data_IF_353159075421
#
_entry.id   IF_353159075421
#
_cell.length_a   1.000
_cell.length_b   1.000
_cell.length_c   1.000
_cell.angle_alpha   90.00
_cell.angle_beta   90.00
_cell.angle_gamma   90.00
#
_symmetry.space_group_name_H-M   'P 1'
#
loop_
_entity.id
_entity.type
_entity.pdbx_description
1 polymer ?
#
# COMPACT_ATOMS: atom_id res chain seq x y z
N UNK A 1 -5.37 -8.30 44.55
CA UNK A 1 -4.61 -7.00 43.76
C UNK A 1 -4.56 -7.09 42.69
N UNK A 2 -4.95 -6.89 41.65
CA UNK A 2 -5.12 -6.82 40.18
C UNK A 2 -4.45 -5.42 40.02
N UNK A 3 -3.07 -5.29 39.20
CA UNK A 3 -2.84 -4.50 38.23
C UNK A 3 -3.32 -3.94 36.99
N UNK A 4 -4.34 -2.87 36.83
CA UNK A 4 -5.21 -2.49 35.92
C UNK A 4 -3.76 -1.34 35.15
N UNK A 5 -3.36 -2.33 33.57
CA UNK A 5 -2.21 -1.65 33.33
C UNK A 5 -3.11 -0.64 32.09
N UNK A 6 -3.15 0.66 31.94
CA UNK A 6 -3.67 1.49 32.16
C UNK A 6 -3.15 2.02 30.64
N UNK A 7 -3.63 1.19 29.54
CA UNK A 7 -3.71 1.39 28.23
C UNK A 7 -3.17 3.15 27.67
N UNK A 8 -1.93 2.95 27.55
CA UNK A 8 -2.18 5.01 26.95
C UNK A 8 -3.12 4.84 25.56
N UNK A 9 -4.25 5.60 25.74
CA UNK A 9 -4.51 5.96 24.70
C UNK A 9 -4.08 6.93 23.78
N UNK A 10 -2.88 6.60 22.70
CA UNK A 10 -2.60 7.49 22.32
C UNK A 10 -3.66 8.66 21.43
N UNK A 11 -3.70 9.26 21.71
CA UNK A 11 -4.50 10.59 20.71
C UNK A 11 -4.05 10.79 19.59
N UNK A 12 -4.44 10.05 18.32
CA UNK A 12 -4.00 10.33 17.06
C UNK A 12 -4.79 11.16 16.64
N UNK A 13 -3.80 12.58 16.35
CA UNK A 13 -4.52 13.88 15.98
C UNK A 13 -3.86 13.76 14.46
N UNK A 14 -5.24 13.80 13.55
CA UNK A 14 -5.05 14.03 11.94
C UNK A 14 -4.89 15.62 11.57
N UNK A 15 -3.88 15.63 11.34
CA UNK A 15 -3.53 17.37 11.05
C UNK A 15 -3.98 17.65 9.88
N UNK A 16 -3.90 16.55 8.84
CA UNK A 16 -4.60 17.11 7.17
C UNK A 16 -5.40 15.84 6.54
N UNK A 17 -5.86 16.26 5.71
CA UNK A 17 -6.37 15.63 4.28
C UNK A 17 -5.14 14.76 3.93
N UNK A 18 -3.95 14.81 4.12
CA UNK A 18 -3.09 14.38 2.94
C UNK A 18 -2.82 13.05 3.56
N UNK A 19 -2.94 11.91 2.97
CA UNK A 19 -2.66 10.58 3.26
C UNK A 19 -0.97 10.59 3.46
N UNK A 20 -0.35 11.24 2.94
CA UNK A 20 1.34 11.21 3.39
C UNK A 20 1.29 12.06 4.55
N UNK A 21 0.75 12.32 5.43
CA UNK A 21 0.68 12.87 6.80
C UNK A 21 0.48 11.03 7.85
N UNK A 22 -0.11 10.29 7.14
CA UNK A 22 -0.62 8.98 8.14
C UNK A 22 0.07 8.25 8.32
N UNK A 23 0.83 7.55 9.81
CA UNK A 23 1.61 6.43 9.90
C UNK A 23 1.00 5.65 9.79
N UNK A 24 1.92 4.09 9.06
CA UNK A 24 1.38 2.75 9.31
C UNK A 24 0.54 2.71 10.05
N UNK A 25 0.96 3.09 11.02
CA UNK A 25 0.13 2.62 12.57
C UNK A 25 -1.25 3.19 12.14
N UNK A 26 -1.69 4.21 11.77
CA UNK A 26 -2.97 4.55 11.33
C UNK A 26 -3.65 3.53 10.30
N UNK A 27 -2.68 3.26 9.40
CA UNK A 27 -3.49 2.02 8.45
C UNK A 27 -3.55 1.11 8.84
N UNK A 28 -2.72 0.50 9.79
CA UNK A 28 -2.93 -0.80 10.33
C UNK A 28 -4.26 -1.10 11.07
N UNK A 29 -4.60 0.51 12.25
CA UNK A 29 -5.58 0.50 12.79
C UNK A 29 -6.87 0.21 12.15
N UNK A 30 -6.90 0.88 10.71
CA UNK A 30 -8.25 1.16 9.88
C UNK A 30 -8.63 -1.11 9.87
N UNK A 31 -7.59 -1.31 9.64
CA UNK A 31 -7.11 -2.91 9.02
C UNK A 31 -7.87 -3.45 10.03
N UNK A 32 -7.15 -3.45 11.49
CA UNK A 32 -8.07 -4.03 12.46
C UNK A 32 -9.54 -3.98 12.45
N UNK A 33 -9.71 -2.67 12.92
CA UNK A 33 -11.49 -2.30 12.46
C UNK A 33 -12.35 -2.38 11.29
N UNK A 34 -11.52 -2.61 10.59
CA UNK A 34 -12.50 -3.40 9.20
C UNK A 34 -12.48 -4.47 9.63
N UNK A 35 -11.70 -5.86 10.06
CA UNK A 35 -11.49 -7.00 10.52
C UNK A 35 -12.53 -7.33 11.63
N UNK A 36 -12.86 -6.45 12.61
CA UNK A 36 -13.51 -6.62 13.63
C UNK A 36 -15.35 -6.35 13.32
N UNK A 37 -15.33 -5.33 12.44
CA UNK A 37 -16.28 -5.27 11.43
C UNK A 37 -17.19 -6.67 10.71
N UNK A 38 -16.22 -7.18 10.40
CA UNK A 38 -16.40 -8.52 9.33
C UNK A 38 -17.02 -8.24 8.38
N UNK A 39 -16.86 -6.57 7.79
CA UNK A 39 -16.79 -6.64 6.46
C UNK A 39 -16.40 -7.60 5.28
N UNK A 40 -17.22 -7.21 4.19
CA UNK A 40 -16.57 -7.80 3.04
C UNK A 40 -15.45 -7.16 2.64
N UNK A 41 -14.72 -7.47 1.16
CA UNK A 41 -14.08 -6.61 0.71
C UNK A 41 -14.03 -5.82 0.11
N UNK A 42 -15.79 -5.62 -0.50
CA UNK A 42 -16.43 -4.45 -1.20
C UNK A 42 -16.45 -3.56 0.52
N UNK A 43 -16.51 -2.05 0.15
CA UNK A 43 -16.88 -1.22 1.29
C UNK A 43 -17.63 -0.16 0.45
N UNK A 44 -18.90 0.16 1.13
CA UNK A 44 -19.66 1.09 0.64
C UNK A 44 -19.45 2.20 1.55
N UNK A 45 -19.50 3.78 1.26
CA UNK A 45 -18.75 5.13 2.20
C UNK A 45 -19.41 4.91 2.87
N UNK A 46 -20.43 4.39 3.44
CA UNK A 46 -20.82 4.66 5.01
C UNK A 46 -20.07 4.05 5.77
N UNK A 47 -19.90 2.47 5.20
CA UNK A 47 -18.52 1.59 6.29
C UNK A 47 -17.01 1.95 6.56
N UNK A 48 -16.68 2.80 5.45
CA UNK A 48 -15.26 3.75 5.23
C UNK A 48 -15.39 4.40 6.32
N UNK A 49 -16.90 5.52 6.09
CA UNK A 49 -16.67 6.27 7.64
C UNK A 49 -16.97 6.11 9.42
N UNK A 50 -17.51 4.67 8.94
CA UNK A 50 -17.72 4.16 10.37
C UNK A 50 -16.22 3.49 10.81
N UNK A 51 -15.70 3.38 9.71
CA UNK A 51 -13.90 2.95 10.44
C UNK A 51 -13.23 3.70 10.49
N UNK A 52 -12.95 5.02 9.55
CA UNK A 52 -12.28 6.15 9.90
C UNK A 52 -13.02 7.00 10.99
N UNK A 53 -14.12 7.20 10.90
CA UNK A 53 -14.10 7.71 12.35
C UNK A 53 -13.92 7.34 13.92
N UNK A 54 -13.82 5.67 13.93
CA UNK A 54 -13.44 4.83 14.87
C UNK A 54 -11.81 4.93 15.09
N UNK A 55 -11.44 5.69 14.15
CA UNK A 55 -9.38 5.96 14.19
C UNK A 55 -9.08 6.91 14.73
N UNK A 56 -10.53 8.51 13.86
CA UNK A 56 -10.20 9.88 13.88
C UNK A 56 -11.15 10.55 14.17
N UNK A 57 -11.81 10.33 15.49
CA UNK A 57 -13.20 10.91 15.88
C UNK A 57 -13.19 12.09 16.01
N UNK A 58 -11.98 13.28 15.77
CA UNK A 58 -11.87 14.50 16.04
C UNK A 58 -11.49 15.12 14.80
N UNK A 59 -11.27 14.29 13.78
CA UNK A 59 -11.35 14.52 12.27
C UNK A 59 -12.32 15.78 11.82
N UNK A 60 -11.91 16.92 11.69
CA UNK A 60 -12.96 18.32 11.49
C UNK A 60 -13.49 18.20 9.93
N UNK A 61 -12.54 17.21 8.80
CA UNK A 61 -13.29 17.18 7.49
C UNK A 61 -13.77 15.88 7.27
N UNK A 62 -14.32 15.79 6.22
CA UNK A 62 -14.94 14.49 5.82
C UNK A 62 -13.68 13.50 4.84
N UNK A 63 -12.59 13.36 6.02
CA UNK A 63 -11.26 12.19 5.03
C UNK A 63 -11.98 11.47 4.09
N UNK A 64 -13.13 11.05 4.07
CA UNK A 64 -13.79 9.72 3.05
C UNK A 64 -14.26 10.45 2.01
N UNK A 65 -15.41 11.66 2.14
CA UNK A 65 -15.64 12.14 1.09
C UNK A 65 -14.80 13.06 0.39
N UNK A 66 -14.01 13.88 1.05
CA UNK A 66 -12.46 14.51 0.18
C UNK A 66 -12.04 13.54 0.14
N UNK A 67 -11.08 12.59 0.58
CA UNK A 67 -10.06 11.58 -0.28
C UNK A 67 -10.06 10.62 -0.36
N UNK A 68 -10.69 9.70 0.36
CA UNK A 68 -11.41 8.23 0.03
C UNK A 68 -11.73 8.26 -1.35
N UNK A 69 -13.32 8.50 -0.63
CA UNK A 69 -13.95 8.09 -2.10
C UNK A 69 -14.12 8.92 -3.40
N UNK A 70 -13.33 10.51 -3.60
CA UNK A 70 -13.34 10.66 -4.66
C UNK A 70 -12.27 9.59 -5.53
N UNK A 71 -11.00 9.05 -4.83
CA UNK A 71 -10.01 8.59 -5.38
C UNK A 71 -10.55 6.97 -6.13
N UNK A 72 -10.97 5.95 -4.99
CA UNK A 72 -11.12 4.88 -4.77
C UNK A 72 -12.52 4.23 -5.68
N UNK A 73 -13.39 5.13 -5.80
CA UNK A 73 -14.70 4.75 -6.37
C UNK A 73 -14.70 5.36 -7.78
N UNK A 74 -13.83 5.79 -8.22
CA UNK A 74 -14.33 6.51 -9.36
C UNK A 74 -13.71 5.34 -10.70
N UNK A 75 -13.48 3.83 -10.23
CA UNK A 75 -13.15 2.69 -11.17
C UNK A 75 -14.02 1.63 -10.64
N UNK A 76 -15.43 1.67 -9.75
CA UNK A 76 -16.30 0.81 -9.18
C UNK A 76 -17.67 1.35 -9.94
N UNK A 77 -17.89 0.29 -10.68
CA UNK A 77 -19.65 0.53 -10.86
C UNK A 77 -20.75 -0.10 -10.13
N UNK A 78 -20.36 -0.19 -8.89
CA UNK A 78 -21.18 -0.62 -8.06
C UNK A 78 -21.52 0.05 -7.09
N UNK A 79 -20.57 1.50 -6.80
CA UNK A 79 -20.64 2.05 -5.33
C UNK A 79 -20.22 1.66 -4.25
N UNK A 80 -19.35 0.36 -4.50
CA UNK A 80 -18.33 0.13 -3.43
C UNK A 80 -16.42 0.66 -3.54
N UNK A 81 -15.80 0.20 -3.05
CA UNK A 81 -14.52 0.56 -2.98
C UNK A 81 -13.91 -0.51 -2.34
N UNK A 82 -12.75 -0.98 -3.03
CA UNK A 82 -11.96 -3.14 -2.76
C UNK A 82 -11.09 -2.22 -1.27
N UNK A 83 -11.18 -2.76 -0.16
CA UNK A 83 -10.95 -2.46 1.01
C UNK A 83 -9.60 -2.70 0.98
N UNK A 84 -8.72 -4.02 0.03
CA UNK A 84 -7.17 -3.88 -0.09
C UNK A 84 -6.72 -3.23 -0.88
N UNK A 85 -7.55 -2.26 -2.17
CA UNK A 85 -6.69 -1.40 -2.56
C UNK A 85 -6.43 0.06 -1.80
N UNK A 86 -7.40 0.33 -1.34
CA UNK A 86 -7.50 1.43 0.00
C UNK A 86 -6.72 1.13 0.77
N UNK A 87 -6.23 0.27 1.45
CA UNK A 87 -5.42 -0.30 2.66
C UNK A 87 -4.20 -0.04 1.91
N UNK A 88 -3.76 -0.89 1.18
CA UNK A 88 -2.60 -1.54 0.41
C UNK A 88 -1.82 0.13 -0.20
N UNK A 89 -2.77 1.02 -0.64
CA UNK A 89 -2.66 2.25 -1.60
C UNK A 89 -1.94 2.92 -0.41
N UNK A 90 -2.85 3.09 0.62
CA UNK A 90 -2.40 4.34 1.87
C UNK A 90 -1.45 3.33 2.97
N UNK A 91 -0.97 2.38 2.92
CA UNK A 91 0.18 1.81 3.08
C UNK A 91 1.29 2.32 2.71
N UNK A 92 1.18 2.40 1.46
CA UNK A 92 2.55 2.93 0.32
C UNK A 92 2.77 4.35 0.91
N UNK A 93 1.52 5.01 0.81
CA UNK A 93 1.99 6.42 1.43
C UNK A 93 1.80 6.76 2.61
N UNK A 94 1.59 5.97 3.24
CA UNK A 94 1.91 6.62 5.07
C UNK A 94 3.50 7.00 5.35
N UNK A 95 3.58 7.52 6.19
CA UNK A 95 4.87 7.60 7.36
C UNK A 95 5.42 6.16 7.95
N UNK A 96 6.24 5.31 7.57
CA UNK A 96 6.69 4.21 8.34
C UNK A 96 7.89 3.94 7.10
N UNK A 97 8.82 2.82 8.06
CA UNK A 97 9.70 2.08 7.54
C UNK A 97 9.25 1.27 6.13
N UNK A 98 10.36 1.13 5.48
CA UNK A 98 9.90 -0.09 4.36
C UNK A 98 9.82 -1.57 4.44
N UNK A 99 10.37 -1.96 5.37
CA UNK A 99 10.31 -2.92 6.06
C UNK A 99 8.75 -3.12 6.51
N UNK A 100 8.67 -2.30 7.22
CA UNK A 100 6.94 -2.25 7.99
C UNK A 100 5.71 -2.44 7.09
N UNK A 101 6.31 -1.34 6.07
CA UNK A 101 4.64 -1.41 4.56
C UNK A 101 4.63 -2.52 4.25
N UNK A 102 6.09 -3.29 3.21
CA UNK A 102 6.08 -4.32 2.91
C UNK A 102 5.48 -5.34 3.81
N UNK A 103 5.81 -5.53 5.42
CA UNK A 103 5.27 -6.93 6.06
C UNK A 103 3.95 -6.58 6.19
N UNK A 104 3.52 -5.36 6.68
CA UNK A 104 1.86 -4.92 6.74
C UNK A 104 1.37 -5.29 5.02
N UNK A 105 1.53 -5.23 4.05
CA UNK A 105 0.95 -5.52 2.58
C UNK A 105 1.00 -6.64 2.60
N UNK A 106 2.18 -7.41 2.79
CA UNK A 106 1.75 -8.93 2.43
C UNK A 106 1.04 -9.41 3.40
N UNK A 107 0.69 -9.42 4.59
CA UNK A 107 0.24 -9.84 5.61
C UNK A 107 -1.53 -9.58 5.21
N UNK A 108 -1.56 -8.57 4.39
CA UNK A 108 -3.10 -8.11 3.88
C UNK A 108 -3.47 -9.81 3.05
N UNK A 109 -2.66 -10.16 2.27
CA UNK A 109 -2.85 -11.23 1.42
C UNK A 109 -2.89 -11.96 2.06
N UNK A 110 -2.26 -12.26 3.23
CA UNK A 110 -2.08 -13.76 3.85
C UNK A 110 -3.68 -14.41 4.10
N UNK A 111 -4.44 -14.90 3.68
CA UNK A 111 -5.93 -14.78 4.05
C UNK A 111 -5.97 -15.85 5.31
N UNK A 112 -5.20 -16.56 4.78
CA UNK A 112 -5.33 -18.52 5.66
C UNK A 112 -4.07 -17.71 6.67
N UNK A 113 -3.68 -16.77 7.15
CA UNK A 113 -2.61 -16.81 7.99
C UNK A 113 -1.94 -17.85 8.29
N UNK A 114 -1.17 -18.34 7.01
CA UNK A 114 0.11 -19.23 7.46
C UNK A 114 1.26 -18.85 7.20
N UNK A 115 1.40 -17.23 7.05
CA UNK A 115 3.07 -16.79 6.84
C UNK A 115 3.62 -16.84 5.70
N UNK A 116 3.00 -17.11 4.65
CA UNK A 116 3.20 -17.46 3.60
C UNK A 116 2.32 -17.52 2.45
N UNK A 117 2.91 -16.46 1.48
CA UNK A 117 2.16 -16.60 -0.13
C UNK A 117 1.94 -17.47 -0.94
N UNK A 118 1.12 -17.67 -1.91
CA UNK A 118 0.86 -18.59 -3.16
C UNK A 118 1.51 -17.86 -4.79
N UNK A 119 2.02 -18.29 -5.15
CA UNK A 119 2.16 -17.33 -6.60
C UNK A 119 0.96 -16.41 -6.92
N UNK A 120 -0.20 -17.01 -7.26
CA UNK A 120 -1.34 -16.07 -7.28
C UNK A 120 -1.76 -15.49 -6.07
N UNK A 121 -1.47 -15.51 -5.31
CA UNK A 121 -1.43 -14.31 -3.89
C UNK A 121 -0.54 -12.89 -3.96
N UNK A 122 0.39 -13.41 -4.58
CA UNK A 122 1.60 -12.63 -4.78
C UNK A 122 1.04 -11.68 -5.71
N UNK A 123 1.02 -12.17 -6.98
CA UNK A 123 0.16 -11.47 -8.34
C UNK A 123 -1.08 -10.62 -7.50
N UNK A 124 -1.32 -10.96 -6.57
CA UNK A 124 -3.52 -10.46 -5.89
C UNK A 124 -2.61 -9.30 -6.15
N UNK A 125 -1.88 -9.84 -4.77
CA UNK A 125 -0.94 -8.56 -3.93
C UNK A 125 -0.41 -7.36 -4.28
N UNK A 126 0.75 -7.69 -5.49
CA UNK A 126 0.98 -6.68 -6.86
C UNK A 126 0.08 -5.84 -6.92
N UNK A 127 -0.54 -6.18 -8.17
CA UNK A 127 -1.90 -5.79 -8.72
C UNK A 127 -2.75 -4.91 -7.91
N UNK A 128 -3.06 -5.18 -6.90
CA UNK A 128 -4.04 -4.57 -5.56
C UNK A 128 -3.20 -3.55 -5.44
N UNK A 129 -2.02 -3.79 -4.89
CA UNK A 129 -1.53 -2.48 -4.13
C UNK A 129 -0.90 -1.62 -5.05
N UNK A 130 -0.29 -1.60 -6.27
CA UNK A 130 0.12 -0.76 -7.15
C UNK A 130 -1.33 -0.13 -7.88
N UNK A 131 -2.47 -0.56 -8.23
CA UNK A 131 -3.38 -0.08 -8.46
C UNK A 131 -4.13 0.92 -7.08
N UNK A 132 -4.23 0.59 -5.81
CA UNK A 132 -4.42 0.98 -4.48
C UNK A 132 -3.26 2.49 -4.68
N UNK A 133 -2.05 2.54 -4.84
CA UNK A 133 -1.00 3.48 -5.17
C UNK A 133 -1.55 4.48 -5.92
N UNK A 134 -1.43 3.93 -7.02
CA UNK A 134 -2.10 4.79 -8.50
C UNK A 134 -3.43 5.96 -7.63
N UNK A 135 -4.61 4.90 -7.02
CA UNK A 135 -5.60 5.89 -6.83
C UNK A 135 -5.21 6.78 -5.64
N UNK A 136 -4.70 6.36 -4.71
CA UNK A 136 -4.39 7.11 -3.59
C UNK A 136 -3.36 8.63 -3.55
N UNK A 137 -2.72 7.74 -4.91
CA UNK A 137 -1.93 9.40 -4.98
C UNK A 137 -2.00 9.85 -6.48
N UNK A 138 -2.91 9.74 -7.40
CA UNK A 138 -3.15 10.25 -8.72
C UNK A 138 -2.57 10.25 -9.33
N UNK A 139 -1.34 9.31 -9.19
CA UNK A 139 0.20 9.51 -10.01
C UNK A 139 -0.09 8.07 -10.58
N UNK A 140 1.09 8.05 -12.02
CA UNK A 140 1.05 6.94 -12.65
C UNK A 140 -0.36 6.34 -13.45
N UNK A 141 -0.03 5.26 -14.21
CA UNK A 141 -0.84 4.13 -14.76
C UNK A 141 -1.23 2.96 -13.72
N UNK A 142 -2.74 2.67 -13.75
CA UNK A 142 -2.67 1.22 -13.39
C UNK A 142 -1.95 0.07 -13.91
N UNK A 143 -1.58 -0.52 -12.90
CA UNK A 143 -0.42 -1.80 -13.69
C UNK A 143 -0.88 -2.64 -14.94
N UNK A 144 -0.18 -3.34 -15.48
CA UNK A 144 -0.18 -4.17 -16.17
C UNK A 144 0.02 -5.38 -16.07
N UNK A 145 -0.92 -6.53 -16.19
CA UNK A 145 -0.71 -7.88 -16.04
C UNK A 145 0.81 -8.63 -16.06
N UNK A 146 1.15 -8.38 -17.08
CA UNK A 146 2.91 -8.06 -17.86
C UNK A 146 3.57 -7.84 -17.16
N UNK A 147 3.63 -6.82 -16.27
CA UNK A 147 4.84 -6.13 -15.29
C UNK A 147 4.61 -6.59 -13.72
N UNK A 148 3.23 -7.00 -13.55
CA UNK A 148 3.03 -8.28 -11.85
C UNK A 148 3.35 -9.25 -12.18
N UNK A 149 3.06 -10.26 -13.48
CA UNK A 149 3.48 -11.68 -13.85
C UNK A 149 4.93 -11.61 -13.28
N UNK A 150 5.99 -10.25 -14.36
CA UNK A 150 7.64 -10.53 -14.48
C UNK A 150 8.18 -9.75 -12.67
N UNK A 151 7.56 -9.52 -11.45
CA UNK A 151 7.79 -9.22 -10.63
C UNK A 151 7.30 -10.10 -9.94
N UNK A 152 6.53 -10.81 -9.75
CA UNK A 152 6.00 -12.36 -9.29
C UNK A 152 6.83 -13.40 -9.60
N UNK A 153 7.39 -13.16 -10.86
CA UNK A 153 8.54 -14.68 -11.47
C UNK A 153 9.92 -14.08 -10.56
N UNK A 154 9.95 -12.67 -10.57
CA UNK A 154 11.34 -12.12 -9.76
C UNK A 154 11.49 -12.56 -8.71
N UNK A 155 10.40 -12.73 -7.94
CA UNK A 155 10.18 -13.27 -6.33
C UNK A 155 10.10 -14.44 -5.69
N UNK A 156 9.34 -15.38 -6.57
CA UNK A 156 9.43 -16.49 -6.46
C UNK A 156 11.19 -17.51 -6.92
N UNK A 157 11.52 -16.49 -8.13
CA UNK A 157 12.71 -17.10 -8.67
C UNK A 157 14.17 -16.39 -7.63
N UNK A 158 14.13 -15.63 -6.68
CA UNK A 158 15.15 -15.10 -6.02
C UNK A 158 15.08 -15.96 -4.32
N UNK A 159 13.47 -16.21 -4.12
CA UNK A 159 13.35 -17.34 -3.44
C UNK A 159 13.71 -18.99 -3.26
N UNK A 160 13.94 -18.92 -4.58
CA UNK A 160 14.81 -20.73 -4.99
C UNK A 160 13.60 -20.94 -4.91
N UNK A 161 12.32 -20.78 -5.26
CA UNK A 161 11.18 -21.55 -5.41
C UNK A 161 10.32 -21.07 -6.96
N UNK A 162 9.54 -22.75 -7.46
CA UNK A 162 8.54 -22.32 -8.47
C UNK A 162 7.38 -21.76 -7.67
N UNK A 163 6.42 -21.45 -9.20
CA UNK A 163 5.03 -20.91 -8.92
C UNK A 163 4.18 -21.97 -8.45
N UNK A 164 4.11 -23.41 -8.06
CA UNK A 164 3.63 -24.27 -7.60
C UNK A 164 3.80 -24.31 -5.88
N UNK A 165 5.47 -23.38 -5.19
CA UNK A 165 5.41 -22.96 -4.03
C UNK A 165 4.69 -22.23 -3.48
N UNK A 166 4.73 -21.94 -2.05
CA UNK A 166 4.68 -20.85 -1.05
C UNK A 166 6.08 -20.12 -0.94
N UNK A 167 5.74 -18.67 -0.82
CA UNK A 167 7.30 -18.06 -0.25
C UNK A 167 6.64 -17.42 0.83
N UNK A 168 7.87 -17.83 1.98
CA UNK A 168 7.41 -17.04 3.19
C UNK A 168 7.23 -15.78 2.98
N UNK A 169 6.63 -14.93 3.96
CA UNK A 169 6.28 -13.71 4.53
C UNK A 169 7.59 -12.79 4.38
N UNK A 170 8.42 -13.33 5.04
CA UNK A 170 9.49 -12.57 5.26
C UNK A 170 10.67 -12.44 4.08
N UNK A 171 10.79 -13.81 3.59
CA UNK A 171 11.08 -14.03 1.85
C UNK A 171 11.05 -13.01 1.32
N UNK A 172 9.47 -12.84 1.01
CA UNK A 172 9.17 -11.79 0.35
C UNK A 172 9.25 -10.15 0.39
N UNK A 173 9.19 -9.77 1.70
CA UNK A 173 9.72 -8.65 2.67
C UNK A 173 11.19 -8.31 2.38
N UNK A 174 12.01 -9.47 2.29
CA UNK A 174 13.53 -9.10 1.94
C UNK A 174 13.94 -8.53 0.43
N UNK A 175 13.03 -9.38 -0.34
CA UNK A 175 12.57 -8.84 -2.04
C UNK A 175 12.43 -8.33 -2.18
N UNK A 176 11.26 -7.49 -1.64
CA UNK A 176 10.76 -6.73 -2.11
C UNK A 176 11.50 -4.94 -1.72
N UNK A 177 12.05 -4.96 -0.32
CA UNK A 177 12.75 -4.42 0.12
C UNK A 177 14.33 -3.92 -0.93
N UNK A 178 14.85 -5.32 -1.50
CA UNK A 178 15.88 -5.28 -2.14
C UNK A 178 15.56 -4.81 -3.75
N UNK A 179 14.25 -5.45 -4.12
CA UNK A 179 13.84 -4.86 -5.20
C UNK A 179 13.28 -2.90 -5.22
N UNK A 180 13.10 -2.92 -4.22
CA UNK A 180 13.01 -1.20 -4.38
C UNK A 180 14.43 -0.77 -4.44
N UNK A 181 15.65 -0.87 -3.32
CA UNK A 181 16.84 -0.88 -3.43
C UNK A 181 18.09 -0.77 -4.46
N UNK A 182 17.08 -2.05 -5.32
CA UNK A 182 17.88 -1.89 -7.25
C UNK A 182 17.28 -1.10 -7.79
N UNK A 183 15.90 -0.79 -7.93
CA UNK A 183 15.40 0.26 -8.62
C UNK A 183 15.70 1.74 -8.60
N UNK A 184 16.01 2.60 -7.36
CA UNK A 184 16.70 3.45 -6.91
C UNK A 184 18.25 3.57 -6.93
N UNK A 185 18.80 2.49 -7.47
CA UNK A 185 20.47 2.65 -7.82
C UNK A 185 20.41 3.18 -8.96
N UNK A 186 19.44 2.16 -9.71
CA UNK A 186 19.40 2.13 -11.48
C UNK A 186 19.42 3.38 -11.90
N UNK A 187 18.23 4.55 -10.65
CA UNK A 187 17.92 5.54 -11.34
C UNK A 187 19.30 6.88 -10.38
N UNK A 188 20.24 6.22 -9.85
CA UNK A 188 21.16 7.19 -8.94
C UNK A 188 20.50 7.67 -7.74
N UNK A 189 19.03 7.57 -6.97
CA UNK A 189 18.46 7.69 -6.14
C UNK A 189 18.66 7.64 -5.08
N UNK A 190 18.71 8.11 -3.69
CA UNK A 190 19.33 7.61 -2.22
C UNK A 190 18.03 6.83 -1.96
N UNK A 191 17.62 5.86 -1.59
CA UNK A 191 16.82 4.72 -0.83
C UNK A 191 16.90 5.41 0.59
N UNK A 192 15.36 5.66 0.45
CA UNK A 192 14.76 6.79 1.62
C UNK A 192 13.36 5.31 2.24
N UNK A 193 12.85 5.82 3.02
CA UNK A 193 11.73 5.40 3.79
C UNK A 193 10.68 6.79 3.63
N UNK A 194 11.17 7.67 3.01
CA UNK A 194 10.04 8.72 2.61
C UNK A 194 9.08 8.00 1.79
N UNK A 195 7.61 8.24 1.71
CA UNK A 195 6.69 8.34 0.75
C UNK A 195 7.05 8.45 -0.77
N UNK A 196 7.69 9.39 -1.24
CA UNK A 196 7.82 9.72 -2.34
C UNK A 196 9.05 9.00 -3.27
N UNK A 197 10.16 8.44 -2.15
CA UNK A 197 10.63 7.25 -2.47
C UNK A 197 10.31 5.72 -3.07
N UNK A 198 9.38 5.57 -2.58
CA UNK A 198 8.02 4.33 -2.32
C UNK A 198 7.74 4.55 -3.73
N UNK A 199 7.03 5.91 -3.54
CA UNK A 199 5.90 6.08 -4.87
C UNK A 199 6.76 6.19 -5.94
N UNK A 200 7.86 6.48 -6.07
CA UNK A 200 8.99 6.32 -7.17
C UNK A 200 9.36 4.92 -7.85
N UNK A 201 9.58 4.10 -6.46
CA UNK A 201 10.17 2.45 -6.82
C UNK A 201 8.50 2.01 -7.49
N UNK A 202 7.71 2.31 -6.79
CA UNK A 202 6.06 1.99 -7.47
C UNK A 202 5.59 2.19 -8.93
N UNK A 203 5.79 3.72 -9.56
CA UNK A 203 6.05 4.46 -10.51
C UNK A 203 6.89 3.40 -11.71
N UNK A 204 8.09 3.15 -11.08
CA UNK A 204 9.37 2.60 -11.56
C UNK A 204 9.19 1.09 -11.91
N UNK A 205 8.37 0.07 -11.03
CA UNK A 205 7.72 -1.48 -10.86
C UNK A 205 6.82 -1.22 -12.21
N UNK A 206 6.16 -0.15 -12.30
CA UNK A 206 4.99 0.13 -13.10
C UNK A 206 5.50 0.46 -14.90
N UNK A 207 6.65 0.76 -14.83
CA UNK A 207 7.30 1.50 -15.92
C UNK A 207 8.60 0.60 -16.77
N UNK A 208 8.24 -0.79 -16.39
CA UNK A 208 9.55 -2.31 -16.87
C UNK A 208 9.38 -1.71 -18.45
N UNK A 209 8.52 -0.92 -19.37
CA UNK A 209 8.98 -1.12 -20.81
C UNK A 209 8.58 0.65 -21.17
N UNK A 210 9.82 1.86 -20.58
CA UNK A 210 9.86 3.27 -21.06
C UNK A 210 11.33 2.47 -22.01
N UNK A 211 11.30 2.52 -23.00
CA UNK A 211 12.61 2.74 -24.15
C UNK A 211 13.14 3.98 -23.58
N UNK A 212 14.56 3.89 -24.05
CA UNK A 212 15.71 4.86 -23.06
C UNK A 212 15.81 6.25 -23.81
N UNK A 213 14.69 6.87 -23.55
CA UNK A 213 14.24 8.12 -24.12
C UNK A 213 14.41 8.91 -23.12
N UNK A 214 15.26 9.78 -22.61
CA UNK A 214 15.11 11.05 -21.36
C UNK A 214 14.86 11.17 -19.77
N UNK A 215 15.60 10.64 -19.23
CA UNK A 215 15.65 11.03 -17.54
C UNK A 215 15.12 12.52 -16.95
N UNK A 216 15.35 13.63 -18.05
CA UNK A 216 15.54 14.76 -17.85
C UNK A 216 13.94 15.12 -17.31
N UNK A 217 12.90 14.57 -18.05
CA UNK A 217 11.27 15.46 -17.93
C UNK A 217 10.67 14.63 -16.34
N UNK A 218 11.24 13.64 -15.77
CA UNK A 218 10.37 13.15 -14.68
C UNK A 218 11.33 13.84 -13.29
N UNK A 219 12.32 14.80 -13.43
CA UNK A 219 12.86 15.71 -12.29
C UNK A 219 12.08 17.10 -12.30
N UNK A 220 11.62 17.56 -13.57
CA UNK A 220 10.87 19.13 -13.83
C UNK A 220 9.36 19.39 -12.98
N UNK A 221 8.46 18.51 -12.85
CA UNK A 221 7.84 18.40 -12.43
C UNK A 221 7.44 17.89 -10.71
N UNK A 222 8.69 17.82 -9.72
CA UNK A 222 8.58 17.67 -8.38
C UNK A 222 9.25 18.72 -7.61
N UNK A 223 9.13 20.16 -8.90
CA UNK A 223 9.55 21.33 -7.97
C UNK A 223 8.34 21.98 -7.62
N UNK A 224 7.76 22.36 -6.06
CA UNK A 224 6.76 23.24 -5.73
C UNK A 224 7.34 24.61 -6.18
N UNK A 225 6.38 25.25 -7.36
CA UNK A 225 6.57 27.11 -6.71
C UNK A 225 5.99 27.95 -5.56
#
# INVERSE_FOLDING_TARGET
MGNLESGVQRTITVVDNDPTTWSLEHVEALWRRHQAGAHGFGLHRKEIKEIVRAIFPDAKKDVVGDMIWPRFAEYDSGGEVNALEVLGGLAVVAQGSLEGKANFVLRLFDFNQVGSLSYDEVVVALLTVLAGCCLATRRGSLPQDEDVLQHADDAFRKAGRDSTMRVPLLELEHWFVARCAELCRDRKLEVCDSPHTLLLCFDLMQASVIPDDDPAVVLAEATPA
#
